data_IF_893967292962
#
_entry.id   IF_893967292962
#
_cell.length_a   1.000
_cell.length_b   1.000
_cell.length_c   1.000
_cell.angle_alpha   90.00
_cell.angle_beta   90.00
_cell.angle_gamma   90.00
#
_symmetry.space_group_name_H-M   'P 1'
#
loop_
_entity.id
_entity.type
_entity.pdbx_description
1 polymer ?
#
# COMPACT_ATOMS: atom_id res chain seq x y z
N UNK A 1 7.58 -8.87 -8.14
CA UNK A 1 7.05 -9.82 -6.54
C UNK A 1 5.82 -10.43 -7.42
N UNK A 2 6.45 -11.94 -8.07
CA UNK A 2 5.31 -12.60 -8.47
C UNK A 2 5.50 -14.14 -7.09
N UNK A 3 6.47 -13.99 -6.13
CA UNK A 3 6.38 -14.96 -5.43
C UNK A 3 6.44 -15.03 -4.10
N UNK A 4 4.65 -14.58 -4.00
CA UNK A 4 4.47 -14.39 -2.22
C UNK A 4 4.55 -15.52 -1.37
N UNK A 5 4.39 -16.79 -2.13
CA UNK A 5 4.52 -17.76 -1.38
C UNK A 5 5.19 -18.68 -0.86
N UNK A 6 6.22 -19.55 -0.56
CA UNK A 6 7.08 -20.77 -0.29
C UNK A 6 6.18 -21.81 -1.06
N UNK A 7 6.89 -22.24 -2.34
CA UNK A 7 6.24 -23.48 -2.75
C UNK A 7 7.14 -24.47 -2.20
N UNK A 8 8.40 -24.54 -1.57
CA UNK A 8 9.10 -25.24 -0.98
C UNK A 8 8.48 -26.41 -0.20
N UNK A 9 8.23 -27.51 -0.35
CA UNK A 9 7.44 -27.97 0.52
C UNK A 9 8.73 -28.47 2.23
N UNK A 10 10.06 -27.75 1.97
CA UNK A 10 11.38 -28.04 2.85
C UNK A 10 11.57 -26.73 3.34
N UNK A 11 10.96 -25.94 3.46
CA UNK A 11 11.17 -24.31 3.87
C UNK A 11 11.37 -24.34 5.60
N UNK A 12 12.83 -24.22 6.03
CA UNK A 12 13.26 -24.09 7.12
C UNK A 12 12.60 -22.99 7.91
N UNK A 13 11.61 -22.07 7.96
CA UNK A 13 11.28 -20.92 8.04
C UNK A 13 9.87 -20.62 8.62
N UNK A 14 9.85 -21.80 9.28
CA UNK A 14 8.50 -21.99 10.45
C UNK A 14 8.74 -21.00 11.63
N UNK A 15 8.11 -19.36 11.78
CA UNK A 15 8.01 -18.37 13.15
C UNK A 15 6.37 -18.73 12.73
N UNK A 16 5.94 -18.13 11.37
CA UNK A 16 4.63 -18.21 11.51
C UNK A 16 4.07 -19.53 10.29
N UNK A 17 2.92 -19.67 11.04
CA UNK A 17 2.03 -21.05 10.14
C UNK A 17 1.35 -20.68 8.68
N UNK A 18 1.91 -19.73 7.68
CA UNK A 18 1.68 -19.35 6.91
C UNK A 18 2.68 -19.30 5.94
N UNK A 19 2.65 -19.92 4.55
CA UNK A 19 4.15 -20.33 3.74
C UNK A 19 4.20 -18.94 2.84
N UNK A 20 4.60 -17.61 3.54
CA UNK A 20 4.75 -16.70 2.84
C UNK A 20 6.53 -16.46 3.08
N UNK A 21 6.82 -16.23 1.30
CA UNK A 21 8.35 -16.19 1.45
C UNK A 21 8.89 -15.16 2.11
N UNK A 22 10.00 -15.02 3.36
CA UNK A 22 10.55 -13.97 3.98
C UNK A 22 11.39 -13.01 3.09
N UNK A 23 11.75 -13.40 1.81
CA UNK A 23 12.83 -12.78 1.34
C UNK A 23 11.33 -11.23 0.76
N UNK A 24 10.65 -11.83 0.21
CA UNK A 24 9.13 -11.37 0.05
C UNK A 24 8.76 -10.17 1.49
N UNK A 25 8.95 -10.54 2.32
CA UNK A 25 8.45 -10.24 3.26
C UNK A 25 9.45 -8.96 3.98
N UNK A 26 10.79 -8.73 3.79
CA UNK A 26 12.04 -8.17 3.71
C UNK A 26 11.95 -7.42 2.91
N UNK A 27 11.43 -7.75 1.63
CA UNK A 27 11.16 -6.23 0.31
C UNK A 27 10.31 -5.26 0.69
N UNK A 28 9.25 -5.82 1.59
CA UNK A 28 8.38 -5.05 1.66
C UNK A 28 8.77 -3.60 3.11
N UNK A 29 10.03 -4.46 3.40
CA UNK A 29 10.56 -2.88 4.40
C UNK A 29 10.83 -1.79 3.94
N UNK A 30 11.45 -2.39 2.67
CA UNK A 30 12.39 -1.46 2.14
C UNK A 30 11.04 -0.13 1.16
N UNK A 31 9.66 -0.63 1.05
CA UNK A 31 9.15 0.37 0.58
C UNK A 31 8.59 1.43 1.96
N UNK A 32 9.20 1.49 2.60
CA UNK A 32 9.23 2.79 3.89
C UNK A 32 10.34 4.08 3.06
N UNK A 33 10.59 3.88 2.23
CA UNK A 33 11.11 5.01 1.47
C UNK A 33 10.95 5.88 0.71
N UNK A 34 9.37 5.49 0.67
CA UNK A 34 8.09 5.61 -0.01
C UNK A 34 7.68 6.85 1.18
N UNK A 35 7.50 6.64 2.39
CA UNK A 35 7.04 7.43 3.37
C UNK A 35 8.20 8.81 3.89
N UNK A 36 9.19 8.93 3.18
CA UNK A 36 10.40 10.03 3.31
C UNK A 36 9.51 11.14 2.73
N UNK A 37 9.64 12.37 3.30
CA UNK A 37 9.06 13.63 2.91
C UNK A 37 8.29 13.95 1.73
N UNK A 38 9.96 13.80 0.74
CA UNK A 38 9.93 14.70 -0.74
C UNK A 38 9.21 13.14 -1.50
N UNK A 39 9.84 12.55 -1.26
CA UNK A 39 9.30 11.09 -1.74
C UNK A 39 7.58 10.48 -2.05
N UNK A 40 7.59 10.98 -0.54
CA UNK A 40 5.79 10.89 0.00
C UNK A 40 5.04 11.99 -1.03
N UNK A 41 5.37 13.21 -1.25
CA UNK A 41 4.71 14.22 -1.31
C UNK A 41 5.05 13.94 -2.86
N UNK A 42 6.02 13.84 -3.81
CA UNK A 42 6.14 13.46 -5.21
C UNK A 42 4.97 12.79 -5.29
N UNK A 43 5.05 11.09 -4.85
CA UNK A 43 3.92 10.15 -4.96
C UNK A 43 2.50 10.89 -4.77
N UNK A 44 2.30 11.70 -4.05
CA UNK A 44 0.87 11.80 -3.75
C UNK A 44 0.56 12.93 -4.79
N UNK A 45 1.27 14.10 -5.49
CA UNK A 45 1.19 14.58 -6.75
C UNK A 45 0.85 13.85 -7.92
N UNK A 46 1.62 12.68 -8.31
CA UNK A 46 1.75 12.09 -9.39
C UNK A 46 0.27 11.52 -9.46
N UNK A 47 -0.01 10.66 -8.05
CA UNK A 47 -1.41 9.82 -7.50
C UNK A 47 -2.38 10.75 -8.06
N UNK A 48 -2.62 12.17 -7.15
CA UNK A 48 -3.33 12.98 -7.42
C UNK A 48 -3.46 13.61 -8.81
N UNK A 49 -2.73 13.57 -9.67
CA UNK A 49 -2.54 14.27 -11.30
C UNK A 49 -3.79 13.09 -11.55
N UNK A 50 -3.18 11.95 -11.87
CA UNK A 50 -3.83 10.93 -12.69
C UNK A 50 -5.53 10.49 -11.95
N UNK A 51 -5.92 11.08 -11.40
CA UNK A 51 -6.90 10.60 -10.34
C UNK A 51 -8.30 11.87 -10.88
N UNK A 52 -7.76 13.23 -10.88
CA UNK A 52 -7.86 14.31 -11.33
C UNK A 52 -9.48 13.81 -11.90
N UNK A 53 -9.22 13.38 -13.05
CA UNK A 53 -10.32 13.49 -14.38
C UNK A 53 -11.70 12.39 -14.04
N UNK A 54 -11.30 11.96 -13.18
CA UNK A 54 -12.27 10.42 -12.95
C UNK A 54 -13.18 10.84 -11.51
N UNK A 55 -12.66 11.90 -10.64
CA UNK A 55 -13.11 12.18 -9.76
C UNK A 55 -13.93 13.36 -9.70
N UNK A 56 -15.41 13.56 -8.55
CA UNK A 56 -15.31 14.94 -8.07
C UNK A 56 -14.89 15.48 -7.73
N UNK A 57 -14.86 17.21 -7.47
CA UNK A 57 -13.88 17.85 -6.93
C UNK A 57 -13.95 17.77 -5.43
N UNK A 58 -15.32 16.95 -5.01
CA UNK A 58 -15.65 16.72 -3.78
C UNK A 58 -14.30 15.42 -3.44
N UNK A 59 -14.67 14.54 -3.88
CA UNK A 59 -13.81 13.68 -3.79
C UNK A 59 -12.38 13.44 -3.87
N UNK A 60 -12.22 14.66 -4.71
CA UNK A 60 -10.15 14.77 -5.48
C UNK A 60 -9.96 15.44 -3.88
N UNK A 61 -10.44 16.35 -3.40
CA UNK A 61 -10.15 17.49 -2.43
C UNK A 61 -9.98 16.11 -1.05
N UNK A 62 -11.06 15.25 -0.60
CA UNK A 62 -11.15 14.20 0.40
C UNK A 62 -9.90 13.50 0.50
N UNK A 63 -9.34 12.85 -0.69
CA UNK A 63 -8.16 12.11 -0.63
C UNK A 63 -7.14 12.38 -1.27
N UNK A 64 -6.90 14.19 -1.49
CA UNK A 64 -6.02 14.57 -1.28
C UNK A 64 -5.52 14.81 0.25
N UNK A 65 -6.43 15.67 1.03
CA UNK A 65 -6.25 15.26 2.69
C UNK A 65 -5.56 14.14 3.00
N UNK A 66 -6.44 12.91 2.75
CA UNK A 66 -6.37 11.50 3.41
C UNK A 66 -4.93 10.94 2.73
N UNK A 67 -4.70 11.39 1.59
CA UNK A 67 -3.90 10.93 1.13
C UNK A 67 -2.22 10.05 1.84
N UNK A 68 -1.55 11.13 2.73
CA UNK A 68 -0.60 10.80 3.27
C UNK A 68 -0.68 9.87 4.58
N UNK A 69 -2.61 9.91 4.81
CA UNK A 69 -2.74 9.08 6.14
C UNK A 69 -3.22 7.38 5.50
N UNK A 70 -3.56 7.45 3.97
CA UNK A 70 -3.59 6.08 3.36
C UNK A 70 -2.47 5.51 3.29
N UNK A 71 -1.24 6.76 3.00
CA UNK A 71 0.08 5.96 2.41
C UNK A 71 0.31 5.16 3.61
N UNK A 72 0.64 5.91 4.86
CA UNK A 72 1.00 5.18 5.60
C UNK A 72 0.65 4.29 6.40
N UNK A 73 -0.98 4.23 6.36
CA UNK A 73 -1.53 2.80 6.38
C UNK A 73 -0.82 1.78 5.46
N UNK A 74 -1.08 1.56 4.45
CA UNK A 74 -0.53 0.82 3.54
C UNK A 74 0.76 0.14 3.75
N UNK A 75 1.67 0.85 4.09
CA UNK A 75 3.40 1.06 3.88
C UNK A 75 3.21 0.66 6.02
N UNK A 76 2.77 0.84 6.49
CA UNK A 76 2.80 0.47 8.26
C UNK A 76 2.03 -1.28 7.83
N UNK A 77 1.26 -1.56 7.23
CA UNK A 77 0.58 -2.91 6.97
C UNK A 77 1.80 -3.87 6.36
N UNK A 78 2.29 -3.39 5.40
CA UNK A 78 3.05 -4.25 4.53
C UNK A 78 4.50 -4.35 5.34
N UNK A 79 4.82 -3.53 5.83
CA UNK A 79 5.86 -3.62 6.85
C UNK A 79 6.10 -4.28 8.16
N UNK A 80 4.50 -4.41 8.61
CA UNK A 80 3.99 -5.20 9.89
C UNK A 80 4.05 -6.55 9.09
N UNK A 81 3.77 -7.20 8.69
CA UNK A 81 3.90 -8.35 8.25
C UNK A 81 4.79 -9.35 8.40
N UNK A 82 6.07 -9.32 8.18
CA UNK A 82 6.80 -10.06 8.95
C UNK A 82 6.99 -10.06 10.12
N UNK A 83 5.70 -9.75 11.28
CA UNK A 83 5.65 -9.95 12.57
C UNK A 83 3.82 -11.06 12.50
N UNK A 84 4.51 -11.70 13.12
CA UNK A 84 2.99 -13.31 13.29
C UNK A 84 1.86 -12.44 14.00
N UNK A 85 1.93 -11.57 14.62
CA UNK A 85 0.63 -10.88 15.25
C UNK A 85 -0.21 -10.28 14.46
N UNK A 86 0.81 -9.21 13.42
CA UNK A 86 0.29 -8.11 12.49
C UNK A 86 -0.40 -9.07 11.28
N UNK A 87 0.25 -10.12 10.94
CA UNK A 87 -0.19 -10.94 9.59
C UNK A 87 -1.44 -11.48 10.01
N UNK A 88 -1.70 -11.96 11.64
CA UNK A 88 -3.37 -12.57 11.90
C UNK A 88 -4.19 -11.42 11.73
N UNK A 89 -3.95 -9.83 12.50
CA UNK A 89 -5.12 -8.51 12.32
C UNK A 89 -4.67 -8.25 10.52
N UNK A 90 -4.05 -8.94 9.96
CA UNK A 90 -4.21 -8.22 8.52
C UNK A 90 -5.45 -7.75 8.24
N UNK A 91 -6.56 -8.64 8.00
CA UNK A 91 -8.26 -8.53 7.33
C UNK A 91 -8.42 -7.29 8.33
N UNK A 92 -8.38 -7.46 9.96
CA UNK A 92 -8.74 -6.10 10.21
C UNK A 92 -8.00 -5.02 9.67
N UNK A 93 -6.71 -4.94 10.08
CA UNK A 93 -6.56 -3.68 9.84
C UNK A 93 -6.53 -3.13 8.85
N UNK A 94 -6.38 -4.03 7.43
CA UNK A 94 -7.69 -3.53 6.12
C UNK A 94 -8.50 -2.58 6.02
N UNK A 95 -9.29 -3.65 6.65
CA UNK A 95 -10.98 -3.00 6.73
C UNK A 95 -10.91 -1.56 7.74
N UNK A 96 -9.83 -1.39 8.76
CA UNK A 96 -10.23 -0.95 9.52
C UNK A 96 -9.15 0.75 9.11
N UNK A 97 -8.33 0.46 8.65
CA UNK A 97 -7.22 1.69 7.97
C UNK A 97 -7.21 1.96 7.25
N UNK A 98 -7.88 0.81 5.71
CA UNK A 98 -7.77 1.31 4.21
C UNK A 98 -9.53 1.97 3.84
N UNK A 99 -10.17 0.26 3.93
CA UNK A 99 -11.43 0.64 3.42
C UNK A 99 -12.49 1.44 4.26
N UNK A 100 -12.47 1.49 5.49
CA UNK A 100 -13.28 2.68 6.03
C UNK A 100 -12.94 3.90 5.73
N UNK A 101 -11.33 4.54 5.42
CA UNK A 101 -11.29 5.41 4.72
C UNK A 101 -11.88 5.64 3.45
N UNK A 102 -11.44 4.78 2.28
CA UNK A 102 -12.15 4.37 1.10
C UNK A 102 -13.88 4.86 1.19
N UNK A 103 -14.82 4.21 2.34
CA UNK A 103 -16.34 4.38 2.47
C UNK A 103 -16.51 5.90 3.22
N UNK A 104 -15.52 6.76 3.66
CA UNK A 104 -15.54 7.70 4.32
C UNK A 104 -15.80 8.67 2.97
N UNK A 105 -14.54 8.86 2.11
CA UNK A 105 -14.44 9.54 0.62
C UNK A 105 -15.91 9.12 -0.14
N UNK A 106 -15.87 7.70 -0.12
CA UNK A 106 -17.22 7.69 -0.38
C UNK A 106 -16.57 7.03 -2.14
N UNK A 107 -15.19 6.32 -2.21
CA UNK A 107 -15.22 5.57 -3.21
C UNK A 107 -15.79 4.74 -3.77
N UNK A 108 -16.98 4.74 -4.94
CA UNK A 108 -17.04 3.29 -5.80
C UNK A 108 -15.84 2.15 -5.82
N UNK A 109 -16.59 1.44 -6.36
CA UNK A 109 -15.49 0.13 -6.67
C UNK A 109 -14.18 0.44 -7.63
N UNK A 110 -14.60 1.27 -9.12
CA UNK A 110 -14.03 1.34 -9.97
C UNK A 110 -12.66 2.95 -9.81
N UNK A 111 -13.30 3.60 -8.78
CA UNK A 111 -12.74 5.03 -8.08
C UNK A 111 -10.89 3.57 -6.92
N UNK A 112 -11.93 3.20 -6.06
CA UNK A 112 -10.65 2.10 -5.59
C UNK A 112 -9.82 1.82 -5.99
N UNK A 113 -10.20 1.11 -7.46
CA UNK A 113 -9.31 0.41 -8.14
C UNK A 113 -8.15 1.36 -8.89
N UNK A 114 -9.41 2.53 -9.46
CA UNK A 114 -7.85 3.72 -10.03
C UNK A 114 -7.04 4.18 -8.91
N UNK A 115 -7.73 4.24 -7.79
CA UNK A 115 -6.75 4.36 -6.61
C UNK A 115 -5.42 3.41 -6.41
N UNK A 116 -5.63 2.50 -6.40
CA UNK A 116 -4.62 1.86 -5.76
C UNK A 116 -3.97 1.16 -6.85
N UNK A 117 -4.10 0.90 -8.80
CA UNK A 117 -3.78 0.99 -9.38
C UNK A 117 -2.50 2.24 -9.36
N UNK A 118 -3.11 3.71 -9.21
CA UNK A 118 -1.93 4.59 -9.82
C UNK A 118 -1.30 4.75 -8.68
N UNK A 119 -1.20 4.20 -6.97
CA UNK A 119 -0.72 4.07 -6.02
C UNK A 119 0.24 3.18 -6.37
N UNK A 120 0.19 2.21 -6.87
CA UNK A 120 1.18 1.35 -7.39
C UNK A 120 2.40 1.34 -8.14
N UNK A 121 1.67 2.08 -9.24
CA UNK A 121 2.35 2.11 -10.48
C UNK A 121 3.33 3.84 -10.60
N UNK A 122 2.82 4.60 -9.92
CA UNK A 122 3.77 5.52 -9.87
C UNK A 122 4.77 5.95 -8.84
N UNK A 123 5.01 4.91 -8.05
CA UNK A 123 6.20 5.31 -7.19
C UNK A 123 7.87 5.19 -8.62
N UNK A 124 7.47 4.33 -9.66
CA UNK A 124 8.44 4.01 -10.98
C UNK A 124 9.00 5.54 -11.25
N UNK A 125 8.21 6.29 -10.85
CA UNK A 125 8.80 8.06 -11.52
C UNK A 125 9.51 8.77 -10.89
N UNK A 126 9.45 8.32 -9.37
CA UNK A 126 10.02 8.86 -8.42
C UNK A 126 11.86 8.85 -8.71
N UNK A 127 12.44 9.50 -8.49
CA UNK A 127 14.13 9.49 -8.50
C UNK A 127 14.40 8.78 -7.65
N UNK A 128 13.97 8.46 -6.38
CA UNK A 128 14.64 7.18 -5.43
C UNK A 128 14.44 5.77 -5.70
N UNK A 129 13.36 5.79 -6.85
CA UNK A 129 12.93 4.61 -7.56
C UNK A 129 13.29 4.20 -8.61
N UNK A 130 14.27 5.11 -9.34
CA UNK A 130 14.60 4.56 -10.51
C UNK A 130 16.39 4.15 -10.36
N UNK A 131 16.02 2.66 -10.47
CA UNK A 131 17.30 1.87 -10.44
C UNK A 131 17.24 1.60 -11.75
#
# INVERSE_FOLDING_TARGET
>A
MNNWSCNNPDCKYEETSMDIDREFLHELRDLRILLEKDNLEEHRLLVLRMLKPHLTEKKFNDIDTSFKNISRNIINIAYGLNHSKEIRDLFLDIVEKIIELFKAIKFNQTETTLFLRHYKESPQFIDSFKG
#
